data_IF_599204283338
#
_entry.id   IF_599204283338
#
_cell.length_a   1.000
_cell.length_b   1.000
_cell.length_c   1.000
_cell.angle_alpha   90.00
_cell.angle_beta   90.00
_cell.angle_gamma   90.00
#
_symmetry.space_group_name_H-M   'P 1'
#
loop_
_entity.id
_entity.type
_entity.pdbx_description
1 polymer ?
#
# COMPACT_ATOMS: atom_id res chain seq x y z
N UNK A 1 17.10 -8.55 26.47
CA UNK A 1 16.89 -7.49 25.66
C UNK A 1 15.58 -6.20 26.06
N UNK A 2 15.69 -4.79 25.52
CA UNK A 2 14.71 -3.78 26.32
C UNK A 2 13.80 -3.56 24.82
N UNK A 3 12.64 -3.95 24.69
CA UNK A 3 12.37 -3.83 23.77
C UNK A 3 10.74 -2.85 23.45
N UNK A 4 10.74 -1.54 23.01
CA UNK A 4 9.38 -0.79 23.34
C UNK A 4 8.46 -1.33 21.51
N UNK A 5 7.46 -1.38 22.12
CA UNK A 5 6.08 -1.19 21.40
C UNK A 5 5.08 -0.34 21.12
N UNK A 6 5.18 0.61 20.13
CA UNK A 6 4.50 1.40 20.14
C UNK A 6 3.67 1.57 18.79
N UNK A 7 3.33 0.01 17.71
CA UNK A 7 2.40 0.39 16.72
C UNK A 7 1.05 -0.13 17.49
N UNK A 8 0.00 0.52 16.50
CA UNK A 8 -0.91 0.92 16.69
C UNK A 8 -1.77 -1.06 16.95
N UNK A 9 -0.74 -1.96 17.75
CA UNK A 9 -1.14 -3.32 17.71
C UNK A 9 -2.59 -3.00 19.08
N UNK A 10 -3.73 -4.25 19.27
CA UNK A 10 -4.21 -4.47 19.66
C UNK A 10 -3.89 -5.14 21.02
N UNK A 11 -4.74 -5.17 22.12
CA UNK A 11 -4.62 -6.20 23.27
C UNK A 11 -3.97 -7.40 23.11
N UNK A 12 -5.11 -8.43 22.30
CA UNK A 12 -3.88 -9.80 22.04
C UNK A 12 -3.19 -9.85 21.22
N UNK A 13 -2.26 -9.15 19.80
CA UNK A 13 -1.56 -9.12 19.53
C UNK A 13 -0.01 -7.97 20.68
N UNK A 14 -0.45 -7.11 21.30
CA UNK A 14 0.26 -6.71 22.01
C UNK A 14 0.94 -7.63 23.38
N UNK A 15 -0.10 -8.52 23.87
CA UNK A 15 0.52 -9.70 24.70
C UNK A 15 0.95 -10.93 24.28
N UNK A 16 0.47 -11.45 22.77
CA UNK A 16 1.22 -12.34 22.36
C UNK A 16 2.89 -11.80 21.94
N UNK A 17 3.24 -10.70 21.83
CA UNK A 17 4.94 -10.34 21.89
C UNK A 17 5.15 -10.50 23.32
N UNK A 18 4.45 -9.93 24.19
CA UNK A 18 5.18 -10.13 25.86
C UNK A 18 5.01 -11.52 25.88
N UNK A 19 4.28 -12.71 25.59
CA UNK A 19 4.47 -14.16 25.95
C UNK A 19 5.46 -14.40 24.90
N UNK A 20 5.38 -14.12 24.25
CA UNK A 20 6.69 -14.91 23.26
C UNK A 20 8.33 -14.48 24.03
N UNK A 21 8.30 -13.32 24.18
CA UNK A 21 9.39 -12.39 24.58
C UNK A 21 9.66 -12.41 26.48
N UNK A 22 9.16 -14.05 27.13
CA UNK A 22 8.89 -13.60 28.35
C UNK A 22 10.36 -13.24 28.75
N UNK A 23 11.73 -13.50 28.53
CA UNK A 23 12.53 -13.34 29.21
C UNK A 23 12.93 -12.36 28.43
N UNK A 24 12.70 -11.55 28.13
CA UNK A 24 12.88 -10.21 27.64
C UNK A 24 12.22 -8.67 28.15
N UNK A 25 12.27 -7.93 28.21
CA UNK A 25 11.55 -6.55 28.74
C UNK A 25 10.48 -5.96 27.83
N UNK A 26 9.76 -6.52 27.53
CA UNK A 26 8.48 -5.76 26.43
C UNK A 26 7.88 -4.49 27.51
N UNK A 27 8.14 -3.03 26.36
CA UNK A 27 7.37 -2.16 26.93
C UNK A 27 6.34 -1.59 26.46
N UNK A 28 4.49 -1.61 26.35
CA UNK A 28 3.88 -1.37 25.34
C UNK A 28 3.92 0.03 25.79
N UNK A 29 3.72 0.88 24.74
CA UNK A 29 3.75 2.55 25.21
C UNK A 29 3.07 3.61 23.89
N UNK A 30 2.11 3.45 23.07
CA UNK A 30 1.64 4.47 22.01
C UNK A 30 2.44 5.52 22.18
N UNK A 31 2.68 6.07 22.54
CA UNK A 31 3.73 7.60 22.68
C UNK A 31 4.89 7.58 23.54
N UNK A 32 5.59 7.23 23.19
CA UNK A 32 6.57 7.10 23.99
C UNK A 32 7.32 8.34 24.23
N UNK A 33 8.22 8.49 25.03
CA UNK A 33 8.71 9.63 25.40
C UNK A 33 10.13 9.41 25.05
N UNK A 34 11.02 10.51 25.51
CA UNK A 34 12.76 10.29 24.45
C UNK A 34 13.32 9.21 25.99
N UNK A 35 12.98 9.34 27.31
CA UNK A 35 13.36 8.73 27.66
C UNK A 35 12.91 7.13 27.46
N UNK A 36 11.78 6.71 27.18
CA UNK A 36 11.74 5.50 26.77
C UNK A 36 12.60 5.12 25.41
N UNK A 37 12.95 5.79 24.54
CA UNK A 37 13.97 5.56 23.37
C UNK A 37 15.12 5.60 23.99
N UNK A 38 15.97 6.27 25.36
CA UNK A 38 17.32 6.34 25.99
C UNK A 38 17.07 4.70 26.29
N UNK A 39 16.47 3.69 26.66
CA UNK A 39 16.72 2.74 27.48
C UNK A 39 16.50 1.55 26.57
N UNK A 40 15.93 1.41 25.59
CA UNK A 40 15.58 0.18 24.53
C UNK A 40 16.43 0.08 23.20
N UNK A 41 16.62 -1.34 23.43
CA UNK A 41 17.66 -2.17 22.36
C UNK A 41 17.14 -2.04 20.57
N UNK A 42 15.16 -2.05 20.81
CA UNK A 42 14.63 -2.32 19.56
C UNK A 42 12.95 -1.64 19.63
N UNK A 43 12.84 -1.14 18.88
CA UNK A 43 11.45 -0.30 18.67
C UNK A 43 10.83 -0.88 17.40
N UNK A 44 9.12 -1.23 17.99
CA UNK A 44 8.04 -2.19 17.08
C UNK A 44 7.46 -0.56 17.09
N UNK A 45 7.27 -0.24 16.07
CA UNK A 45 6.05 1.16 15.46
C UNK A 45 7.04 2.17 14.64
N UNK A 46 6.13 3.42 14.28
CA UNK A 46 6.57 4.64 14.04
C UNK A 46 6.97 5.43 15.18
N UNK A 47 7.83 5.46 15.75
CA UNK A 47 7.87 6.43 16.99
C UNK A 47 7.86 7.91 16.37
N UNK A 48 7.41 9.32 16.75
CA UNK A 48 7.31 10.27 16.56
C UNK A 48 8.81 10.93 15.86
N UNK A 49 9.19 11.73 15.15
CA UNK A 49 10.33 12.12 14.31
C UNK A 49 11.12 13.48 15.15
N UNK A 50 10.36 13.97 16.62
CA UNK A 50 10.92 14.82 17.32
C UNK A 50 11.36 14.38 18.42
N UNK A 51 11.70 12.62 18.47
CA UNK A 51 12.50 11.81 19.33
C UNK A 51 13.80 12.07 18.75
N UNK A 52 14.58 11.75 19.44
CA UNK A 52 16.18 11.26 18.98
C UNK A 52 16.36 9.90 19.20
N UNK A 53 16.25 9.35 17.78
CA UNK A 53 16.28 8.02 17.03
C UNK A 53 17.35 7.51 17.35
N UNK A 54 18.91 8.67 17.00
CA UNK A 54 20.29 8.29 16.64
C UNK A 54 20.77 7.96 17.95
N UNK A 55 20.38 6.47 18.23
CA UNK A 55 21.09 6.68 19.51
C UNK A 55 22.25 5.24 19.44
N UNK A 56 23.18 5.09 19.97
CA UNK A 56 24.47 3.93 19.46
C UNK A 56 23.68 2.55 20.21
N UNK A 57 23.11 2.45 21.03
CA UNK A 57 22.41 1.57 21.74
C UNK A 57 21.30 0.81 20.96
N UNK A 58 20.57 1.86 20.31
CA UNK A 58 19.28 1.44 19.61
C UNK A 58 19.98 0.24 17.88
N UNK A 59 19.85 -0.97 18.14
CA UNK A 59 19.86 -2.15 17.20
C UNK A 59 19.01 -2.02 16.38
N UNK A 60 17.60 -1.96 16.52
CA UNK A 60 17.03 -2.22 15.37
C UNK A 60 15.55 -1.14 15.41
N UNK A 61 14.96 -0.74 14.14
CA UNK A 61 13.49 0.37 14.55
C UNK A 61 12.77 -1.17 13.37
N UNK A 62 11.63 -1.60 13.82
CA UNK A 62 10.64 -1.94 13.18
C UNK A 62 9.48 -1.33 12.55
N UNK A 63 9.74 -0.80 11.74
CA UNK A 63 8.42 0.09 10.82
C UNK A 63 7.16 -0.88 10.84
N UNK A 64 6.19 0.15 11.37
CA UNK A 64 4.31 -0.76 11.55
C UNK A 64 4.39 0.26 9.86
N UNK A 65 4.75 0.64 9.19
CA UNK A 65 4.16 1.12 7.69
C UNK A 65 5.21 0.32 6.48
N UNK A 66 4.89 0.52 5.30
CA UNK A 66 5.44 -0.18 4.57
C UNK A 66 6.34 0.95 3.69
N UNK A 67 6.07 2.73 4.00
CA UNK A 67 7.04 3.34 3.75
C UNK A 67 8.21 3.54 4.75
N UNK A 68 9.35 4.05 4.38
CA UNK A 68 10.17 4.21 5.27
C UNK A 68 10.70 5.72 5.18
N UNK A 69 10.37 6.31 4.10
CA UNK A 69 11.24 7.32 3.89
C UNK A 69 11.72 8.40 4.79
N UNK A 70 10.52 8.78 5.65
CA UNK A 70 10.60 9.82 6.56
C UNK A 70 12.27 9.33 7.82
N UNK A 71 12.17 7.75 7.75
CA UNK A 71 13.23 7.10 8.68
C UNK A 71 14.49 7.15 8.20
N UNK A 72 14.64 7.25 6.42
CA UNK A 72 16.07 6.93 5.50
C UNK A 72 16.81 8.12 5.64
N UNK A 73 16.02 9.48 6.54
CA UNK A 73 16.85 10.65 6.15
C UNK A 73 18.41 10.49 7.11
N UNK A 74 19.34 11.32 6.43
CA UNK A 74 20.78 11.69 7.11
C UNK A 74 20.43 11.95 8.86
N UNK A 75 21.09 11.55 9.48
CA UNK A 75 21.09 11.92 11.19
C UNK A 75 19.89 10.95 12.03
N UNK A 76 18.81 10.92 11.09
CA UNK A 76 17.65 10.32 11.78
C UNK A 76 17.86 9.22 12.74
N UNK A 77 18.36 8.18 12.07
CA UNK A 77 19.01 7.09 12.68
C UNK A 77 20.59 6.71 13.16
N UNK A 78 21.08 5.66 13.80
CA UNK A 78 22.54 5.85 13.94
C UNK A 78 22.70 4.85 12.91
N UNK A 79 23.61 4.62 12.05
CA UNK A 79 25.00 4.02 10.97
C UNK A 79 24.59 2.54 11.19
N UNK A 80 24.53 1.84 12.46
CA UNK A 80 24.16 0.23 13.40
C UNK A 80 22.80 0.19 13.22
N UNK A 81 22.10 0.95 13.64
CA UNK A 81 20.62 0.53 13.70
C UNK A 81 19.72 0.47 12.56
N UNK A 82 19.30 -1.16 12.58
CA UNK A 82 18.76 -1.88 11.34
C UNK A 82 16.93 -1.37 10.83
N UNK A 83 17.28 -0.81 10.04
CA UNK A 83 15.86 -0.36 10.26
C UNK A 83 14.76 -1.67 9.28
N UNK A 84 13.37 -2.11 9.29
CA UNK A 84 12.81 -2.57 8.69
C UNK A 84 11.35 -1.95 8.38
N UNK A 85 10.71 -2.79 7.01
CA UNK A 85 9.21 -2.18 6.92
C UNK A 85 8.35 -2.89 7.42
N UNK A 86 7.17 -3.07 7.44
CA UNK A 86 5.94 -3.64 7.64
C UNK A 86 4.94 -4.22 6.07
N UNK A 87 6.33 -4.13 5.05
CA UNK A 87 5.64 -4.85 3.60
C UNK A 87 5.62 -6.11 3.78
N UNK A 88 4.25 -7.33 3.27
CA UNK A 88 3.86 -8.11 3.21
C UNK A 88 2.48 -8.41 3.97
N UNK A 89 2.41 -6.78 5.35
CA UNK A 89 1.51 -6.90 6.16
C UNK A 89 -0.20 -6.57 5.68
N UNK A 90 0.25 -5.61 4.47
CA UNK A 90 -1.06 -5.06 4.04
C UNK A 90 -1.75 -5.79 2.63
N UNK A 91 -1.08 -6.45 2.42
CA UNK A 91 -1.07 -7.29 0.82
C UNK A 91 -2.90 -7.70 0.88
N UNK A 92 -3.08 -8.51 1.67
CA UNK A 92 -4.30 -8.88 1.96
C UNK A 92 -5.71 -7.62 2.26
N UNK A 93 -5.71 -6.76 2.83
CA UNK A 93 -6.60 -5.81 3.55
C UNK A 93 -6.62 -5.11 1.91
N UNK A 94 -5.76 -4.43 1.70
CA UNK A 94 -5.35 -3.82 0.33
C UNK A 94 -6.39 -4.14 -1.07
N UNK A 95 -5.82 -5.58 -0.79
CA UNK A 95 -6.14 -6.14 -1.93
C UNK A 95 -7.69 -6.39 -1.83
N UNK A 96 -8.41 -6.93 -1.00
CA UNK A 96 -10.11 -6.23 -0.43
C UNK A 96 -10.90 -5.51 -0.99
N UNK A 97 -10.15 -4.57 -0.52
CA UNK A 97 -10.05 -2.65 -0.60
C UNK A 97 -10.14 -2.45 -2.08
N UNK A 98 -9.20 -3.12 -2.91
CA UNK A 98 -9.26 -2.35 -4.67
C UNK A 98 -10.75 -3.53 -5.30
N UNK A 99 -10.85 -4.85 -4.75
CA UNK A 99 -11.84 -5.53 -5.01
C UNK A 99 -13.36 -4.61 -5.16
N UNK A 100 -13.29 -4.25 -3.71
CA UNK A 100 -14.36 -3.57 -3.19
C UNK A 100 -14.53 -2.66 -4.24
N UNK A 101 -13.63 -1.58 -4.15
CA UNK A 101 -13.45 -0.73 -5.41
C UNK A 101 -14.30 -0.87 -6.81
N UNK A 102 -13.57 -1.95 -7.47
CA UNK A 102 -13.73 -3.05 -8.47
C UNK A 102 -15.47 -2.95 -8.78
N UNK A 103 -16.07 -3.40 -7.73
CA UNK A 103 -17.70 -4.36 -7.60
C UNK A 103 -17.93 -2.94 -7.81
N UNK A 104 -17.82 -1.86 -6.46
CA UNK A 104 -18.32 -0.71 -6.48
C UNK A 104 -18.63 0.38 -7.71
N UNK A 105 -17.75 0.47 -8.67
CA UNK A 105 -18.11 0.34 -10.05
C UNK A 105 -18.63 -0.11 -11.16
N UNK A 106 -18.38 -1.44 -10.65
CA UNK A 106 -19.36 -2.55 -12.10
C UNK A 106 -20.55 -2.22 -11.61
N UNK A 107 -21.04 -2.50 -10.41
CA UNK A 107 -22.82 -2.60 -10.01
C UNK A 107 -22.81 -1.25 -9.66
N UNK A 108 -22.52 -0.54 -9.50
CA UNK A 108 -23.09 1.02 -9.36
C UNK A 108 -23.39 1.67 -8.25
N UNK A 109 -22.91 1.04 -7.17
CA UNK A 109 -22.86 0.55 -5.99
C UNK A 109 -23.15 1.95 -5.17
N UNK A 110 -22.10 2.72 -5.44
CA UNK A 110 -21.87 4.24 -5.10
C UNK A 110 -23.53 5.15 -5.58
N UNK A 111 -23.88 5.20 -6.83
CA UNK A 111 -24.93 5.64 -7.24
C UNK A 111 -26.54 5.02 -6.61
N UNK A 112 -26.60 4.09 -6.87
CA UNK A 112 -27.63 3.05 -5.73
C UNK A 112 -27.55 3.13 -4.00
N UNK A 113 -26.47 3.99 -3.62
CA UNK A 113 -26.32 4.16 -1.78
C UNK A 113 -26.77 5.44 -1.94
N UNK A 114 -26.26 6.47 -3.20
CA UNK A 114 -27.15 7.89 -3.02
C UNK A 114 -28.63 8.09 -3.49
N UNK A 115 -28.93 6.82 -3.98
CA UNK A 115 -30.49 6.67 -4.62
C UNK A 115 -31.02 6.26 -3.30
N UNK A 116 -30.84 5.60 -2.79
CA UNK A 116 -31.46 5.20 -1.47
C UNK A 116 -31.66 6.42 -0.46
N UNK A 117 -30.69 7.03 -0.20
CA UNK A 117 -30.91 8.20 0.51
C UNK A 117 -32.00 8.98 -0.07
N UNK A 118 -32.36 9.27 -1.01
CA UNK A 118 -33.28 9.81 -2.00
C UNK A 118 -34.68 9.33 -2.35
N UNK A 119 -34.80 7.95 -1.29
CA UNK A 119 -36.21 7.17 -1.71
C UNK A 119 -36.21 6.66 -3.24
N UNK A 120 -35.57 6.72 -4.39
CA UNK A 120 -35.79 6.24 -5.67
C UNK A 120 -35.26 5.11 -5.90
N UNK A 121 -35.94 4.54 -6.73
CA UNK A 121 -35.79 3.18 -7.01
C UNK A 121 -35.29 3.00 -8.95
N UNK A 122 -34.20 3.60 -9.34
CA UNK A 122 -34.06 3.68 -10.50
C UNK A 122 -32.78 2.57 -11.05
N UNK A 123 -32.91 1.80 -11.71
CA UNK A 123 -32.66 1.10 -12.35
C UNK A 123 -30.96 1.40 -12.93
N UNK A 124 -29.73 1.57 -13.03
CA UNK A 124 -29.07 2.01 -13.90
C UNK A 124 -28.94 1.32 -15.37
N UNK A 125 -28.66 2.03 -16.24
CA UNK A 125 -28.75 1.56 -18.34
C UNK A 125 -27.57 0.93 -18.09
N UNK A 126 -26.34 1.63 -17.71
CA UNK A 126 -25.11 0.68 -17.87
C UNK A 126 -24.32 -0.06 -16.60
N UNK A 127 -23.67 -0.64 -16.79
CA UNK A 127 -22.81 -1.96 -15.94
C UNK A 127 -21.59 -2.34 -16.47
N UNK A 128 -20.59 -2.33 -15.99
CA UNK A 128 -19.45 -3.67 -16.12
C UNK A 128 -19.35 -4.99 -15.25
N UNK A 129 -18.96 -5.78 -15.97
CA UNK A 129 -18.04 -6.82 -15.51
C UNK A 129 -16.94 -7.14 -14.94
N UNK A 130 -16.72 -7.22 -13.87
CA UNK A 130 -14.64 -8.19 -13.42
C UNK A 130 -14.14 -9.38 -14.55
N UNK A 131 -15.24 -10.26 -14.59
CA UNK A 131 -15.27 -11.53 -14.99
C UNK A 131 -14.58 -11.70 -16.09
N UNK A 132 -13.56 -12.14 -17.21
CA UNK A 132 -13.00 -12.03 -17.99
C UNK A 132 -12.27 -11.22 -18.54
N UNK A 133 -12.41 -9.87 -17.51
CA UNK A 133 -11.90 -8.12 -17.59
C UNK A 133 -10.38 -8.89 -17.90
N UNK A 134 -9.09 -7.46 -19.13
CA UNK A 134 -8.17 -7.41 -18.78
C UNK A 134 -7.69 -6.44 -17.73
N UNK A 135 -7.05 -6.98 -16.93
CA UNK A 135 -6.15 -6.14 -15.49
C UNK A 135 -4.70 -5.96 -15.59
N UNK A 136 -4.20 -4.81 -15.68
CA UNK A 136 -2.80 -4.41 -15.51
C UNK A 136 -2.68 -3.73 -14.42
N UNK A 137 -1.71 -4.26 -13.55
CA UNK A 137 -1.71 -4.35 -11.90
C UNK A 137 0.15 -3.46 -12.16
N UNK A 138 0.46 -2.37 -11.98
CA UNK A 138 1.39 -1.72 -12.01
C UNK A 138 2.26 -1.28 -10.84
N UNK A 139 3.55 -1.91 -10.47
CA UNK A 139 3.79 -2.89 -9.04
C UNK A 139 3.45 -4.10 -9.00
N UNK A 140 4.23 -4.87 -8.77
CA UNK A 140 3.65 -5.99 -8.65
C UNK A 140 4.61 -6.58 -7.26
N UNK A 141 4.45 -6.17 -6.59
CA UNK A 141 4.40 -6.49 -4.68
C UNK A 141 3.79 -7.55 -3.96
N UNK A 142 3.77 -7.46 -2.84
CA UNK A 142 3.34 -7.86 -2.20
C UNK A 142 1.60 -7.67 -2.21
N UNK A 143 1.49 -6.26 -2.53
CA UNK A 143 -0.33 -5.90 -2.97
C UNK A 143 -0.01 -6.64 -3.97
N UNK A 144 0.13 -6.54 -5.08
CA UNK A 144 -0.05 -6.56 -6.61
C UNK A 144 -0.25 -8.02 -6.69
N UNK A 145 0.70 -8.56 -5.95
CA UNK A 145 0.47 -10.04 -5.77
C UNK A 145 -0.81 -10.49 -5.08
N UNK A 146 -1.13 -9.80 -3.91
CA UNK A 146 -2.12 -10.55 -3.43
C UNK A 146 -3.97 -10.26 -3.85
N UNK A 147 -3.72 -8.76 -4.77
CA UNK A 147 -4.72 -8.66 -6.26
C UNK A 147 -4.70 -9.31 -7.25
N UNK A 148 -3.79 -9.80 -7.98
CA UNK A 148 -3.77 -10.78 -8.44
C UNK A 148 -4.18 -12.12 -8.33
N UNK A 149 -3.60 -12.96 -7.32
CA UNK A 149 -4.28 -13.98 -6.73
C UNK A 149 -6.15 -14.09 -6.47
N UNK A 150 -6.52 -12.59 -6.48
CA UNK A 150 -8.18 -12.68 -5.71
C UNK A 150 -8.90 -12.49 -7.16
N UNK A 151 -8.20 -11.49 -8.18
CA UNK A 151 -8.63 -11.36 -9.51
C UNK A 151 -9.27 -12.71 -10.12
N UNK A 152 -8.07 -13.90 -9.97
CA UNK A 152 -7.65 -14.97 -10.90
C UNK A 152 -9.48 -15.84 -10.75
N UNK A 153 -9.91 -15.41 -9.16
CA UNK A 153 -11.34 -16.14 -9.20
C UNK A 153 -12.45 -15.49 -10.38
N UNK A 154 -11.72 -14.39 -11.21
CA UNK A 154 -13.18 -13.66 -12.01
C UNK A 154 -12.50 -14.04 -13.16
N UNK A 155 -12.11 -15.04 -13.58
CA UNK A 155 -11.40 -15.51 -14.63
C UNK A 155 -10.30 -14.21 -15.28
N UNK A 156 -9.24 -13.28 -14.84
CA UNK A 156 -8.90 -12.14 -15.04
C UNK A 156 -7.72 -12.55 -15.83
N UNK A 157 -7.61 -12.01 -17.16
CA UNK A 157 -6.47 -11.79 -17.57
C UNK A 157 -5.30 -11.09 -16.99
N UNK A 158 -4.26 -11.04 -16.40
CA UNK A 158 -3.54 -10.10 -15.47
C UNK A 158 -1.54 -9.84 -16.11
N UNK A 159 -1.99 -8.67 -16.57
CA UNK A 159 -0.71 -8.19 -17.09
C UNK A 159 -0.20 -7.46 -15.47
N UNK A 160 1.03 -7.86 -14.82
CA UNK A 160 2.10 -7.38 -14.41
C UNK A 160 2.86 -6.75 -14.88
N UNK A 161 3.06 -5.22 -14.29
CA UNK A 161 4.44 -4.44 -14.58
C UNK A 161 4.94 -4.33 -13.39
N UNK A 162 6.65 -4.69 -13.85
CA UNK A 162 7.72 -4.94 -13.10
C UNK A 162 9.24 -3.86 -13.69
N UNK A 163 9.73 -3.09 -12.44
CA UNK A 163 10.77 -2.71 -13.36
C UNK A 163 12.16 -3.55 -13.79
N UNK A 164 11.85 -4.52 -13.29
CA UNK A 164 12.84 -5.58 -14.21
C UNK A 164 12.06 -7.34 -13.98
N UNK A 165 12.24 -7.34 -15.63
CA UNK A 165 11.29 -8.57 -16.29
C UNK A 165 11.81 -9.91 -15.30
N UNK A 166 10.77 -10.73 -14.64
CA UNK A 166 11.05 -11.98 -14.26
C UNK A 166 10.49 -12.88 -15.11
N UNK A 167 10.79 -13.98 -15.58
CA UNK A 167 10.34 -14.94 -16.09
C UNK A 167 8.73 -15.37 -16.12
N UNK A 168 8.33 -15.54 -14.85
CA UNK A 168 7.33 -16.34 -14.09
C UNK A 168 6.86 -15.79 -12.99
N UNK A 169 5.49 -15.37 -12.97
CA UNK A 169 4.98 -14.62 -11.68
C UNK A 169 3.87 -15.42 -11.26
N UNK A 170 3.37 -15.73 -9.82
CA UNK A 170 2.40 -16.71 -9.36
C UNK A 170 1.06 -15.63 -10.15
N UNK A 171 0.08 -16.05 -10.46
CA UNK A 171 -1.33 -15.52 -10.75
C UNK A 171 -1.01 -14.43 -11.63
N UNK A 172 0.19 -14.61 -12.51
CA UNK A 172 0.27 -13.60 -13.92
C UNK A 172 0.38 -14.06 -15.23
N UNK A 173 -0.39 -13.76 -16.24
CA UNK A 173 -0.36 -14.39 -17.59
C UNK A 173 0.29 -13.57 -18.59
N UNK A 174 1.30 -12.54 -17.83
CA UNK A 174 2.09 -11.52 -18.99
C UNK A 174 2.89 -10.21 -17.94
N UNK A 175 3.99 -10.37 -18.22
CA UNK A 175 5.03 -9.79 -17.31
C UNK A 175 5.65 -8.64 -18.01
N UNK A 176 5.37 -7.26 -17.87
CA UNK A 176 6.13 -6.30 -19.51
C UNK A 176 6.50 -5.15 -18.26
N UNK A 177 7.41 -4.36 -18.67
CA UNK A 177 7.87 -3.52 -17.93
C UNK A 177 7.25 -1.91 -18.12
N UNK A 178 7.88 -1.04 -17.29
CA UNK A 178 7.28 0.21 -17.51
C UNK A 178 7.25 0.83 -18.89
N UNK A 179 8.21 1.00 -19.78
CA UNK A 179 8.33 1.18 -20.99
C UNK A 179 7.14 0.30 -22.07
N UNK A 180 6.58 -0.94 -21.68
CA UNK A 180 5.24 -0.95 -22.38
C UNK A 180 3.90 -0.43 -21.81
N UNK A 181 3.80 -0.02 -21.08
CA UNK A 181 2.58 0.76 -21.00
C UNK A 181 2.06 1.38 -21.89
N UNK A 182 2.53 1.86 -23.48
CA UNK A 182 1.77 2.59 -23.80
C UNK A 182 0.75 1.15 -25.04
N UNK A 183 1.47 0.22 -24.89
CA UNK A 183 1.13 -0.71 -25.46
C UNK A 183 0.11 -1.57 -24.41
N UNK A 184 0.27 -1.93 -23.58
CA UNK A 184 -0.58 -2.39 -22.24
C UNK A 184 -2.00 -1.89 -21.94
N UNK A 185 -1.87 -0.48 -21.74
CA UNK A 185 -3.38 0.57 -21.38
C UNK A 185 -3.84 0.32 -22.21
N UNK A 186 -3.79 0.36 -23.86
CA UNK A 186 -5.25 0.43 -24.16
C UNK A 186 -5.99 -0.72 -24.39
N UNK A 187 -5.41 -1.55 -23.42
CA UNK A 187 -6.15 -3.25 -23.83
C UNK A 187 -6.58 -3.37 -22.44
N UNK A 188 -6.58 -2.48 -21.69
CA UNK A 188 -6.79 -2.71 -20.30
C UNK A 188 -7.81 -2.42 -19.95
N UNK A 189 -9.06 -2.75 -19.07
CA UNK A 189 -9.86 -2.62 -18.68
C UNK A 189 -10.07 -2.15 -17.70
N UNK A 190 -9.16 -2.35 -16.27
CA UNK A 190 -9.21 -2.45 -15.01
C UNK A 190 -7.27 -1.85 -15.14
N UNK A 191 -6.78 -0.51 -14.79
CA UNK A 191 -5.24 -0.46 -14.31
C UNK A 191 -5.20 -0.19 -13.01
N UNK A 192 -4.69 -0.94 -11.51
CA UNK A 192 -4.66 -0.50 -10.52
C UNK A 192 -2.96 -0.47 -10.05
N UNK A 193 -2.75 0.84 -9.61
CA UNK A 193 -0.86 1.41 -9.21
C UNK A 193 -1.27 0.76 -7.56
N UNK A 194 -0.02 0.08 -7.63
CA UNK A 194 0.78 -0.28 -6.46
C UNK A 194 2.05 -0.15 -6.16
N UNK A 195 2.66 0.94 -6.82
CA UNK A 195 3.52 1.47 -7.01
C UNK A 195 4.14 2.13 -5.41
N UNK A 196 5.39 1.76 -5.10
CA UNK A 196 5.76 2.78 -4.19
C UNK A 196 6.34 4.49 -4.80
N UNK A 197 6.78 5.61 -3.89
CA UNK A 197 7.18 6.45 -4.45
C UNK A 197 8.38 6.44 -4.73
N UNK A 198 8.88 7.00 -6.13
CA UNK A 198 10.28 7.23 -6.22
C UNK A 198 10.47 8.22 -7.29
N UNK A 199 11.50 8.66 -7.64
CA UNK A 199 11.81 9.89 -8.89
C UNK A 199 11.19 9.15 -10.37
N UNK A 200 11.24 7.82 -10.40
CA UNK A 200 10.35 7.29 -11.59
C UNK A 200 9.25 7.23 -11.77
N UNK A 201 8.54 7.18 -10.79
CA UNK A 201 7.43 7.04 -10.56
C UNK A 201 5.83 8.47 -10.36
N UNK A 202 6.69 8.84 -9.64
CA UNK A 202 6.04 10.78 -9.33
C UNK A 202 5.33 10.97 -11.07
N UNK A 203 3.86 11.06 -11.14
CA UNK A 203 3.72 11.74 -12.21
C UNK A 203 3.76 10.44 -13.28
N UNK A 204 3.70 9.44 -13.13
CA UNK A 204 3.93 8.30 -14.23
C UNK A 204 2.68 8.25 -15.01
N UNK A 205 1.34 8.82 -14.14
CA UNK A 205 0.36 8.52 -15.20
C UNK A 205 -0.17 10.05 -14.95
N UNK A 206 0.67 10.78 -15.76
CA UNK A 206 0.33 11.90 -16.44
C UNK A 206 -0.37 11.86 -17.53
N UNK A 207 -1.22 12.71 -18.22
CA UNK A 207 -2.56 13.18 -19.53
C UNK A 207 -1.95 12.40 -20.70
N UNK A 208 -0.83 12.15 -20.80
CA UNK A 208 -0.60 11.09 -21.87
C UNK A 208 -1.03 9.66 -21.66
N UNK A 209 -0.39 9.19 -20.36
CA UNK A 209 -0.95 8.04 -20.00
C UNK A 209 -2.30 8.30 -19.73
N UNK A 210 -2.90 8.34 -19.06
CA UNK A 210 -4.77 8.85 -18.51
C UNK A 210 -5.04 8.57 -20.23
N UNK A 211 -5.26 9.20 -21.03
CA UNK A 211 -5.67 9.48 -22.31
C UNK A 211 -5.16 8.02 -23.38
N UNK A 212 -4.24 7.35 -22.82
CA UNK A 212 -4.03 5.90 -23.80
C UNK A 212 -4.64 4.59 -22.82
N UNK A 213 -5.65 4.66 -21.88
CA UNK A 213 -6.38 4.35 -21.48
C UNK A 213 -7.44 3.97 -22.13
N UNK A 214 -8.41 2.77 -22.02
CA UNK A 214 -9.24 2.77 -22.51
C UNK A 214 -10.18 3.57 -22.43
N UNK A 215 -11.09 4.62 -23.19
CA UNK A 215 -12.01 5.68 -22.60
C UNK A 215 -13.27 5.32 -21.56
N UNK A 216 -13.55 3.56 -21.37
CA UNK A 216 -14.27 3.11 -20.51
C UNK A 216 -13.63 2.12 -19.02
N UNK A 217 -12.11 2.55 -19.33
CA UNK A 217 -11.22 1.56 -18.12
C UNK A 217 -11.44 2.23 -16.90
N UNK A 218 -11.26 1.12 -15.72
CA UNK A 218 -11.36 1.69 -14.23
C UNK A 218 -9.69 1.64 -13.89
N UNK A 219 -9.45 3.06 -13.34
CA UNK A 219 -8.37 3.36 -12.60
C UNK A 219 -8.31 3.20 -11.16
N UNK A 220 -7.35 2.61 -10.56
CA UNK A 220 -7.49 2.17 -9.12
C UNK A 220 -5.96 2.78 -8.59
N UNK A 221 -5.98 3.81 -7.30
CA UNK A 221 -4.92 3.66 -6.90
C UNK A 221 -4.51 3.69 -5.69
N UNK A 222 -3.61 2.54 -4.84
CA UNK A 222 -3.53 2.03 -3.70
C UNK A 222 -2.20 2.09 -3.54
N UNK A 223 -1.22 2.97 -4.32
CA UNK A 223 0.37 2.56 -3.65
C UNK A 223 0.52 4.00 -3.30
N UNK A 224 1.01 4.91 -4.14
CA UNK A 224 1.04 6.66 -3.87
C UNK A 224 0.35 6.91 -4.16
N UNK A 225 -0.27 8.41 -3.75
CA UNK A 225 -0.98 9.61 -4.82
C UNK A 225 -0.24 10.33 -6.05
N UNK A 226 1.05 10.67 -5.16
CA UNK A 226 2.22 10.96 -6.67
C UNK A 226 2.27 10.65 -7.79
N UNK A 227 2.01 9.15 -7.74
CA UNK A 227 1.93 8.27 -9.18
C UNK A 227 0.99 9.09 -10.42
N UNK A 228 -0.15 9.67 -9.97
CA UNK A 228 -0.86 10.57 -10.40
C UNK A 228 -0.95 11.93 -10.11
N UNK A 229 -0.91 12.81 -11.52
CA UNK A 229 -0.82 13.94 -11.57
C UNK A 229 -2.67 14.32 -11.29
N UNK A 230 -3.09 14.79 -10.07
CA UNK A 230 -4.24 15.51 -9.87
C UNK A 230 -5.00 16.41 -11.03
N UNK A 231 -4.09 17.49 -11.53
CA UNK A 231 -4.69 17.94 -12.08
C UNK A 231 -4.68 17.61 -13.67
N UNK A 232 -4.01 16.77 -14.10
CA UNK A 232 -3.77 15.90 -15.30
C UNK A 232 -5.51 14.88 -15.37
N UNK A 233 -5.50 14.30 -14.29
CA UNK A 233 -6.35 13.31 -14.01
C UNK A 233 -7.64 14.58 -13.98
N UNK A 234 -7.78 15.47 -13.36
CA UNK A 234 -9.47 16.34 -13.24
C UNK A 234 -9.39 16.38 -15.21
N UNK A 235 -8.43 16.89 -15.72
CA UNK A 235 -8.67 17.44 -17.22
C UNK A 235 -9.22 16.41 -18.02
N UNK A 236 -8.66 15.12 -17.59
CA UNK A 236 -9.42 13.95 -18.64
C UNK A 236 -10.73 13.38 -17.95
N UNK A 237 -11.23 13.63 -16.86
CA UNK A 237 -12.35 13.66 -16.12
C UNK A 237 -13.28 14.09 -16.94
N UNK A 238 -12.82 15.87 -16.86
CA UNK A 238 -13.46 16.70 -17.78
C UNK A 238 -13.96 16.42 -19.10
N UNK A 239 -13.00 15.30 -19.97
CA UNK A 239 -13.05 14.91 -21.11
C UNK A 239 -13.98 13.42 -21.03
N UNK A 240 -14.12 13.26 -20.10
CA UNK A 240 -15.65 12.50 -20.00
C UNK A 240 -14.71 10.88 -20.30
N UNK A 241 -13.53 10.95 -19.79
CA UNK A 241 -13.04 9.58 -19.70
C UNK A 241 -13.29 8.95 -18.57
N UNK A 242 -12.66 7.72 -18.55
CA UNK A 242 -12.33 6.67 -17.36
C UNK A 242 -13.68 6.08 -17.07
N UNK A 243 -14.25 5.58 -16.96
CA UNK A 243 -15.61 5.05 -16.19
C UNK A 243 -15.74 4.83 -15.06
N UNK A 244 -14.43 4.72 -13.90
CA UNK A 244 -14.23 5.28 -12.61
C UNK A 244 -13.29 5.40 -12.32
N UNK A 245 -12.89 6.38 -11.22
CA UNK A 245 -11.69 5.89 -10.28
C UNK A 245 -11.79 5.86 -9.12
N UNK A 246 -10.89 4.70 -8.52
CA UNK A 246 -10.56 5.04 -7.03
C UNK A 246 -9.35 5.01 -6.24
N UNK A 247 -9.40 6.28 -5.65
CA UNK A 247 -8.17 6.80 -4.86
C UNK A 247 -8.05 6.43 -3.59
N UNK A 248 -7.50 5.69 -3.17
CA UNK A 248 -7.13 5.67 -1.72
C UNK A 248 -6.09 6.44 -1.46
N UNK A 249 -5.37 7.03 -2.12
CA UNK A 249 -4.17 7.61 -1.79
C UNK A 249 -4.53 9.06 -3.14
N UNK A 250 -4.30 10.37 -2.46
CA UNK A 250 -3.98 11.32 -3.45
C UNK A 250 -2.93 12.07 -3.51
N UNK A 251 -2.47 12.99 -4.34
CA UNK A 251 -1.46 13.46 -4.71
C UNK A 251 -0.57 14.58 -3.37
N UNK A 252 -1.79 15.31 -2.68
CA UNK A 252 -1.63 16.42 -1.32
C UNK A 252 -2.77 15.23 -0.62
N UNK A 253 -2.05 15.03 0.12
CA UNK A 253 -3.13 14.56 1.85
C UNK A 253 -3.12 15.20 2.97
N UNK A 254 -3.93 15.42 3.92
CA UNK A 254 -5.55 14.71 3.25
C UNK A 254 -5.94 16.24 2.08
N UNK A 255 -6.61 15.38 1.26
CA UNK A 255 -7.16 15.92 -0.18
C UNK A 255 -7.80 17.22 0.32
N UNK A 256 -7.78 18.46 -0.24
CA UNK A 256 -8.54 19.48 0.12
C UNK A 256 -9.68 19.69 -0.02
N UNK A 257 -10.34 20.33 0.70
CA UNK A 257 -12.03 20.31 0.46
C UNK A 257 -12.64 20.64 -0.78
N UNK A 258 -11.93 21.91 -1.31
CA UNK A 258 -12.01 22.73 -2.19
C UNK A 258 -11.46 22.11 -3.62
N UNK A 259 -10.87 20.28 -3.60
CA UNK A 259 -11.11 19.93 -4.60
C UNK A 259 -11.91 19.48 -5.85
N UNK A 260 -11.85 19.62 -7.19
CA UNK A 260 -12.98 19.06 -7.89
C UNK A 260 -12.84 18.29 -7.94
N UNK A 261 -12.09 16.85 -7.15
CA UNK A 261 -12.38 15.13 -7.58
C UNK A 261 -13.65 15.04 -6.23
N UNK A 262 -13.87 16.01 -5.52
CA UNK A 262 -14.83 15.65 -4.62
C UNK A 262 -16.12 15.48 -5.43
N UNK A 263 -16.69 16.42 -6.24
CA UNK A 263 -17.57 16.69 -6.97
C UNK A 263 -17.69 15.63 -8.31
N UNK A 264 -16.98 14.45 -8.71
CA UNK A 264 -17.22 13.47 -10.17
C UNK A 264 -18.07 11.98 -9.22
N UNK A 265 -19.04 11.86 -10.09
CA UNK A 265 -20.26 11.10 -9.68
C UNK A 265 -19.09 9.32 -9.86
N UNK A 266 -18.02 9.68 -10.52
CA UNK A 266 -17.17 8.19 -11.15
C UNK A 266 -15.97 8.01 -10.26
N UNK A 267 -15.30 8.93 -9.30
CA UNK A 267 -14.16 9.03 -8.14
C UNK A 267 -14.97 8.89 -7.64
N UNK A 268 -14.06 7.65 -6.59
CA UNK A 268 -14.64 6.95 -5.14
C UNK A 268 -13.17 7.62 -4.68
N UNK A 269 -13.18 8.05 -3.03
CA UNK A 269 -12.43 7.89 -2.17
C UNK A 269 -11.77 7.17 -1.52
N UNK A 270 -11.26 7.02 -0.84
CA UNK A 270 -10.90 6.71 0.50
C UNK A 270 -9.70 7.45 1.38
N UNK A 271 -10.04 8.05 2.71
CA UNK A 271 -9.19 8.43 3.38
C UNK A 271 -7.54 7.60 3.86
N UNK A 272 -6.55 7.00 2.53
CA UNK A 272 -5.81 6.14 3.05
C UNK A 272 -5.87 5.03 3.71
N UNK A 273 -6.76 4.55 3.97
CA UNK A 273 -7.85 3.45 4.47
C UNK A 273 -7.26 2.14 4.50
N UNK A 274 -7.00 1.85 3.24
CA UNK A 274 -6.96 0.27 2.71
C UNK A 274 -6.68 -0.72 3.44
N UNK A 275 -5.08 0.02 3.80
CA UNK A 275 -4.19 -0.94 4.75
C UNK A 275 -3.88 -0.64 6.28
N UNK A 276 -5.09 -0.16 6.97
CA UNK A 276 -4.53 0.25 8.12
C UNK A 276 -4.50 -0.68 9.58
N UNK A 277 -3.93 -0.34 10.53
CA UNK A 277 -3.72 -1.18 11.53
C UNK A 277 -5.35 -1.40 12.01
N UNK A 278 -6.68 -1.20 11.34
CA UNK A 278 -7.92 -1.53 11.77
C UNK A 278 -8.21 -2.94 11.40
N UNK A 279 -7.76 -3.55 10.53
CA UNK A 279 -7.85 -4.77 10.05
C UNK A 279 -6.78 -5.60 10.32
N UNK A 280 -7.30 -7.11 11.09
CA UNK A 280 -7.41 -8.07 11.55
C UNK A 280 -5.76 -8.82 11.42
N UNK A 281 -6.03 -9.14 9.88
CA UNK A 281 -5.35 -9.51 9.10
C UNK A 281 -3.69 -8.95 9.21
N UNK A 282 -3.54 -7.34 8.84
CA UNK A 282 -2.57 -6.38 9.01
C UNK A 282 -1.84 -6.60 9.88
N UNK A 283 -2.52 -6.52 11.26
CA UNK A 283 -2.06 -6.79 12.58
C UNK A 283 -1.40 -7.71 12.82
N UNK A 284 -2.17 -9.03 12.67
CA UNK A 284 -1.60 -10.39 12.95
C UNK A 284 -0.29 -10.87 11.82
N UNK A 285 -0.38 -10.14 10.91
CA UNK A 285 1.18 -10.39 9.43
C UNK A 285 2.21 -9.66 10.19
N UNK A 286 2.44 -8.17 10.74
CA UNK A 286 2.73 -7.99 11.05
C UNK A 286 3.35 -8.16 12.48
N UNK A 287 2.61 -8.38 13.48
CA UNK A 287 2.95 -9.07 14.87
C UNK A 287 3.99 -10.54 14.73
N UNK A 288 3.46 -11.67 13.37
CA UNK A 288 4.83 -12.11 12.87
C UNK A 288 5.56 -11.91 12.91
N UNK A 289 5.64 -10.56 11.87
CA UNK A 289 7.07 -10.43 11.02
C UNK A 289 7.58 -9.59 12.26
N UNK A 290 7.37 -9.28 13.24
CA UNK A 290 7.92 -8.39 14.41
C UNK A 290 8.59 -9.58 15.46
N UNK A 291 8.19 -10.65 15.29
CA UNK A 291 8.48 -11.45 16.60
C UNK A 291 9.77 -12.51 15.66
N UNK A 292 9.40 -12.49 14.04
CA UNK A 292 10.54 -13.36 13.75
C UNK A 292 11.70 -12.45 13.04
N UNK A 293 11.46 -10.82 13.15
CA UNK A 293 12.86 -10.11 13.13
C UNK A 293 14.08 -9.59 14.10
N UNK A 294 13.06 -9.72 15.81
CA UNK A 294 13.39 -9.95 16.95
C UNK A 294 14.89 -10.91 16.87
N UNK A 295 13.70 -12.21 16.70
CA UNK A 295 14.50 -14.01 16.84
C UNK A 295 16.01 -13.71 15.66
N UNK A 296 15.65 -13.13 14.63
CA UNK A 296 16.57 -12.94 13.88
C UNK A 296 17.45 -11.96 14.15
N UNK A 297 17.33 -10.63 14.60
CA UNK A 297 17.98 -9.62 15.74
C UNK A 297 19.35 -10.53 16.79
N UNK A 298 18.47 -11.53 17.59
CA UNK A 298 19.20 -11.45 18.31
C UNK A 298 20.07 -13.31 18.11
N UNK A 299 19.74 -13.92 16.67
CA UNK A 299 20.61 -14.58 16.33
C UNK A 299 21.63 -13.96 15.38
N UNK A 300 21.76 -12.66 15.32
CA UNK A 300 22.69 -12.00 14.35
C UNK A 300 22.74 -12.41 12.91
N UNK A 301 21.37 -13.00 12.85
CA UNK A 301 20.65 -13.00 11.13
C UNK A 301 20.34 -11.77 10.54
N UNK A 302 19.89 -12.05 9.15
CA UNK A 302 19.50 -10.77 8.34
C UNK A 302 18.21 -10.57 8.78
N UNK A 303 17.16 -9.37 8.53
CA UNK A 303 16.11 -9.22 9.11
C UNK A 303 15.89 -9.21 7.64
N UNK A 304 13.84 -9.65 7.67
CA UNK A 304 13.38 -9.62 6.87
C UNK A 304 12.92 -8.51 6.71
N UNK A 305 12.65 -7.78 5.30
CA UNK A 305 12.32 -6.33 5.21
C UNK A 305 13.51 -5.49 5.20
N UNK A 306 14.47 -5.40 5.57
CA UNK A 306 15.40 -4.61 6.01
C UNK A 306 15.59 -3.41 5.09
N UNK A 307 15.66 -2.23 4.91
CA UNK A 307 15.47 -1.49 4.12
C UNK A 307 17.31 -1.08 3.97
N UNK A 308 17.38 -0.57 2.48
CA UNK A 308 18.54 0.01 2.22
C UNK A 308 18.46 1.67 2.52
N UNK A 309 19.33 2.04 3.16
CA UNK A 309 19.34 3.72 3.26
C UNK A 309 19.62 4.10 2.26
N UNK A 310 20.24 3.61 1.18
CA UNK A 310 20.52 4.86 0.03
C UNK A 310 19.62 4.61 -0.56
N UNK A 311 18.82 3.82 -0.95
CA UNK A 311 17.33 3.80 -2.12
C UNK A 311 15.91 3.61 -1.25
N UNK A 312 15.86 3.37 -0.42
CA UNK A 312 14.94 3.51 0.84
C UNK A 312 13.81 1.91 0.10
N UNK A 313 14.23 1.07 -0.29
CA UNK A 313 13.78 0.03 -0.64
C UNK A 313 14.27 -1.24 0.35
N UNK A 314 13.35 -2.52 0.30
CA UNK A 314 13.93 -3.89 0.92
C UNK A 314 15.11 -4.30 0.08
N UNK A 315 16.31 -4.64 0.41
CA UNK A 315 17.50 -4.84 0.48
C UNK A 315 17.00 -6.35 -0.65
N UNK A 316 16.11 -7.62 -0.14
CA UNK A 316 15.73 -8.26 -0.27
C UNK A 316 14.15 -8.58 -0.26
N UNK A 317 13.61 -8.98 -1.72
CA UNK A 317 12.51 -9.14 -1.91
C UNK A 317 11.82 -10.97 -1.73
N UNK A 318 11.21 -11.43 -0.55
CA UNK A 318 10.85 -12.31 -0.61
C UNK A 318 9.23 -12.72 -1.02
N UNK A 319 8.54 -12.82 -2.08
CA UNK A 319 7.72 -13.59 -2.42
C UNK A 319 7.06 -14.78 -1.15
N UNK A 320 6.05 -14.60 -0.42
CA UNK A 320 5.63 -15.89 0.24
C UNK A 320 5.16 -17.10 -0.80
N UNK A 321 5.89 -17.99 -0.42
CA UNK A 321 5.72 -18.97 -1.27
C UNK A 321 4.06 -20.38 -0.60
#
# INVERSE_FOLDING_TARGET
MKILVCAPLQEAESKKIQEYFINDTVLIKRRPTQEDIDQVDVIVGNPHLDLNLNQEHLQALLLNSAGSDQYIKEGTLNKTTKLTNASGSYGIAISEHVIGMMITFCKNLKTYALQMKEGNWLPSKQGKEIYHSRVCIVGYGDIGYEIAKRLKAFDCHITAIKRRVQKELPYVDEVATINDLDTILPQSDFVILSLPQSKETIHIFNRDKLLKMKKDAVLINVGRGSAISNEDLIEVLNQGYLYGVGLDVVEEEPLPATSPLWSYDRVLITPHSSGGFVWQSVRNYYTELVIRNIEHLKNHETLENEVDFQTGYRKVVTYKK
#
